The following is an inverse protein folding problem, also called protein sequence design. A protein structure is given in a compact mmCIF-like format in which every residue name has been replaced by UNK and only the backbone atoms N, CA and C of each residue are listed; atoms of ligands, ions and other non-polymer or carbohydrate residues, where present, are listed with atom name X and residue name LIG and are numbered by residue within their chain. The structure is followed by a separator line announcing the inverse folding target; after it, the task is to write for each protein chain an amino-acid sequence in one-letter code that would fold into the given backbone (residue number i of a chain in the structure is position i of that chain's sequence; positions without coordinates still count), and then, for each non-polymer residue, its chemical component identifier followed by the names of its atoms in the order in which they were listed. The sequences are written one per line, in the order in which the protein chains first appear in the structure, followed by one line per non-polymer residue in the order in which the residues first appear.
data_IF_415604346682
#
_entry.id   IF_415604346682
#
_cell.length_a   1.000
_cell.length_b   1.000
_cell.length_c   1.000
_cell.angle_alpha   90.00
_cell.angle_beta   90.00
_cell.angle_gamma   90.00
#
_symmetry.space_group_name_H-M   'P 1'
#
loop_
_entity.id
_entity.type
_entity.pdbx_description
1 polymer ?
#
# COMPACT_ATOMS: atom_id res chain seq x y z
N UNK A 1 0.63 17.40 -14.90
CA UNK A 1 -0.19 17.02 -14.45
C UNK A 1 0.02 15.55 -14.92
N UNK A 2 0.06 14.87 -13.85
CA UNK A 2 0.29 13.25 -14.31
C UNK A 2 -0.50 12.44 -15.22
N UNK A 3 -1.86 12.59 -15.18
CA UNK A 3 -2.71 12.01 -15.95
C UNK A 3 -4.08 12.87 -16.50
N UNK A 4 -3.76 12.64 -17.87
CA UNK A 4 -4.57 13.52 -18.93
C UNK A 4 -5.20 12.51 -19.40
N UNK A 5 -6.91 13.21 -19.06
CA UNK A 5 -8.00 13.03 -19.86
C UNK A 5 -8.47 13.35 -21.05
N UNK A 6 -8.36 12.52 -21.87
CA UNK A 6 -9.37 13.13 -23.40
C UNK A 6 -10.81 13.92 -22.96
N UNK A 7 -10.89 15.01 -23.06
CA UNK A 7 -12.22 16.04 -23.08
C UNK A 7 -13.61 15.06 -23.72
N UNK A 8 -12.90 14.94 -24.41
CA UNK A 8 -14.69 14.08 -25.79
C UNK A 8 -14.67 13.14 -24.78
N UNK A 9 -13.83 12.02 -24.68
CA UNK A 9 -14.28 10.96 -25.08
C UNK A 9 -14.34 10.28 -23.40
N UNK A 10 -14.08 11.55 -22.65
CA UNK A 10 -13.48 11.08 -20.61
C UNK A 10 -12.84 10.04 -20.64
N UNK A 11 -12.08 9.48 -21.53
CA UNK A 11 -11.13 8.40 -21.12
C UNK A 11 -9.95 8.90 -20.56
N UNK A 12 -8.67 8.39 -20.18
CA UNK A 12 -7.43 8.43 -20.15
C UNK A 12 -6.63 8.57 -21.26
N UNK A 13 -5.94 9.58 -21.42
CA UNK A 13 -4.95 9.15 -22.81
C UNK A 13 -4.07 8.23 -22.92
N UNK A 14 -3.75 7.62 -21.92
CA UNK A 14 -2.78 6.27 -21.14
C UNK A 14 -3.69 5.22 -21.12
N UNK A 15 -3.73 3.91 -21.77
CA UNK A 15 -4.32 3.25 -22.66
C UNK A 15 -4.60 2.40 -21.10
N UNK A 16 -3.08 1.69 -20.47
CA UNK A 16 -2.95 1.15 -19.24
C UNK A 16 -3.89 1.22 -17.90
N UNK A 17 -3.65 2.91 -18.15
CA UNK A 17 -4.00 3.34 -17.10
C UNK A 17 -5.96 3.43 -16.88
N UNK A 18 -6.30 3.64 -18.20
CA UNK A 18 -7.52 3.63 -18.70
C UNK A 18 -8.36 1.56 -18.46
N UNK A 19 -7.70 1.08 -18.72
CA UNK A 19 -7.90 -0.34 -17.95
C UNK A 19 -7.69 -0.52 -16.85
N UNK A 20 -6.94 -0.17 -16.14
CA UNK A 20 -6.86 -0.13 -14.11
C UNK A 20 -8.22 0.27 -13.99
N UNK A 21 -8.92 1.36 -14.76
CA UNK A 21 -9.72 2.41 -14.06
C UNK A 21 -10.89 1.49 -14.41
N UNK A 22 -11.20 1.04 -15.88
CA UNK A 22 -12.47 -0.16 -15.77
C UNK A 22 -12.76 -1.20 -15.20
N UNK A 23 -11.19 -1.37 -14.81
CA UNK A 23 -11.27 -2.59 -13.87
C UNK A 23 -11.56 -2.78 -12.57
N UNK A 24 -11.62 -0.99 -11.71
CA UNK A 24 -11.80 -1.13 -10.61
C UNK A 24 -12.64 -0.37 -10.25
N UNK A 25 -13.58 -0.11 -11.68
CA UNK A 25 -14.77 0.42 -11.91
C UNK A 25 -15.93 -0.94 -11.92
N UNK A 26 -15.61 -1.65 -12.88
CA UNK A 26 -16.03 -3.12 -12.98
C UNK A 26 -16.36 -3.52 -11.68
N UNK A 27 -15.58 -3.88 -10.64
CA UNK A 27 -15.54 -4.34 -9.32
C UNK A 27 -16.46 -3.81 -8.52
N UNK A 28 -16.94 -2.20 -8.91
CA UNK A 28 -17.52 -1.77 -7.64
C UNK A 28 -19.04 -1.60 -8.58
N UNK A 29 -19.21 -1.88 -9.95
CA UNK A 29 -20.71 -1.90 -10.08
C UNK A 29 -21.47 -3.31 -10.74
N UNK A 30 -20.49 -4.50 -11.13
CA UNK A 30 -20.82 -5.56 -11.44
C UNK A 30 -21.95 -6.32 -10.47
N UNK A 31 -21.79 -5.86 -9.34
CA UNK A 31 -23.04 -6.23 -8.45
C UNK A 31 -24.17 -5.61 -8.88
N UNK A 32 -24.52 -4.29 -9.04
CA UNK A 32 -25.28 -3.66 -9.23
C UNK A 32 -25.90 -4.24 -10.29
N UNK A 33 -25.52 -4.30 -11.48
CA UNK A 33 -25.84 -4.58 -13.09
C UNK A 33 -26.69 -5.82 -12.84
N UNK A 34 -25.98 -6.95 -12.22
CA UNK A 34 -26.77 -8.02 -11.63
C UNK A 34 -28.18 -7.63 -11.38
N UNK A 35 -27.72 -7.03 -10.18
CA UNK A 35 -29.68 -6.54 -9.32
C UNK A 35 -30.05 -6.43 -10.68
N UNK A 36 -30.20 -5.37 -11.20
CA UNK A 36 -31.04 -4.37 -12.36
C UNK A 36 -31.39 -5.37 -13.44
N UNK A 37 -30.20 -6.42 -13.70
CA UNK A 37 -31.21 -7.06 -14.44
C UNK A 37 -32.14 -8.39 -14.44
N UNK A 38 -31.81 -8.78 -13.06
CA UNK A 38 -32.10 -9.63 -12.43
C UNK A 38 -34.23 -9.00 -11.87
N UNK A 39 -34.05 -7.57 -12.05
CA UNK A 39 -35.10 -6.57 -11.64
C UNK A 39 -35.89 -6.44 -12.95
N UNK A 40 -35.22 -6.48 -13.83
CA UNK A 40 -36.00 -5.93 -15.07
C UNK A 40 -36.50 -7.44 -15.72
N UNK A 41 -35.75 -8.35 -15.66
CA UNK A 41 -36.13 -9.65 -16.09
C UNK A 41 -37.87 -10.72 -15.44
N UNK A 42 -37.74 -10.02 -13.86
CA UNK A 42 -38.25 -10.47 -13.01
C UNK A 42 -39.69 -9.79 -12.93
N UNK A 43 -39.35 -8.07 -13.57
CA UNK A 43 -40.72 -7.15 -13.90
C UNK A 43 -41.27 -7.63 -15.35
N UNK A 44 -40.68 -7.97 -16.30
CA UNK A 44 -41.00 -8.48 -17.33
C UNK A 44 -42.02 -9.76 -17.28
N UNK A 45 -41.26 -10.93 -17.00
CA UNK A 45 -42.11 -12.03 -16.30
C UNK A 45 -43.44 -12.02 -16.03
N UNK A 46 -43.75 -10.94 -14.75
CA UNK A 46 -44.56 -10.38 -14.24
C UNK A 46 -45.87 -10.07 -14.71
N UNK A 47 -45.24 -9.29 -15.77
CA UNK A 47 -45.91 -8.22 -16.77
C UNK A 47 -46.46 -9.46 -17.86
N UNK A 48 -45.83 -10.58 -18.14
CA UNK A 48 -46.03 -11.78 -19.08
C UNK A 48 -47.37 -12.02 -18.30
N UNK A 49 -47.24 -12.80 -17.25
CA UNK A 49 -48.15 -13.57 -16.69
C UNK A 49 -49.52 -12.63 -16.52
N UNK A 50 -49.48 -11.45 -16.44
CA UNK A 50 -50.34 -10.54 -16.20
C UNK A 50 -51.37 -10.38 -17.40
N UNK A 51 -50.47 -10.24 -18.50
CA UNK A 51 -51.45 -10.43 -19.56
C UNK A 51 -52.10 -11.93 -20.27
N UNK A 52 -51.64 -12.86 -19.55
CA UNK A 52 -52.08 -14.46 -19.68
C UNK A 52 -53.50 -14.62 -19.36
N UNK A 53 -53.38 -13.84 -17.87
CA UNK A 53 -54.44 -14.61 -16.96
C UNK A 53 -55.78 -13.08 -17.35
N UNK A 54 -55.26 -12.14 -18.62
CA UNK A 54 -56.27 -11.11 -19.00
C UNK A 54 -57.22 -11.77 -19.88
N UNK A 55 -56.41 -12.94 -20.57
CA UNK A 55 -57.21 -13.20 -21.89
C UNK A 55 -56.85 -12.07 -23.30
N UNK A 56 -56.40 -11.55 -23.06
CA UNK A 56 -55.99 -10.18 -23.74
C UNK A 56 -54.42 -10.65 -25.03
N UNK A 57 -53.96 -11.79 -25.03
CA UNK A 57 -52.90 -11.58 -25.54
C UNK A 57 -53.16 -11.16 -27.12
N UNK A 58 -52.51 -10.16 -27.74
CA UNK A 58 -52.08 -9.72 -29.00
C UNK A 58 -50.89 -10.21 -29.17
N UNK A 59 -50.07 -11.12 -29.91
CA UNK A 59 -48.71 -11.03 -30.72
C UNK A 59 -47.88 -9.58 -30.07
N UNK A 60 -48.33 -8.51 -30.79
CA UNK A 60 -47.40 -7.68 -30.48
C UNK A 60 -47.15 -7.33 -29.08
N UNK A 61 -48.21 -7.72 -27.84
CA UNK A 61 -47.81 -7.11 -26.51
C UNK A 61 -46.90 -8.26 -25.71
N UNK A 62 -46.90 -9.19 -26.63
CA UNK A 62 -45.59 -9.96 -25.87
C UNK A 62 -44.02 -10.03 -26.26
N UNK A 63 -43.78 -9.33 -27.39
CA UNK A 63 -42.59 -9.03 -27.91
C UNK A 63 -41.54 -8.29 -26.95
N UNK A 64 -42.05 -7.18 -26.43
CA UNK A 64 -41.89 -6.71 -25.81
C UNK A 64 -40.89 -7.10 -24.02
N UNK A 65 -41.77 -7.83 -23.69
CA UNK A 65 -41.45 -8.47 -22.28
C UNK A 65 -40.45 -9.51 -22.56
N UNK A 66 -40.25 -10.55 -23.90
CA UNK A 66 -39.30 -11.10 -23.95
C UNK A 66 -38.02 -10.67 -24.49
N UNK A 67 -37.79 -10.00 -25.18
CA UNK A 67 -36.81 -8.70 -25.05
C UNK A 67 -36.27 -8.86 -23.78
N UNK A 68 -36.75 -8.81 -22.88
CA UNK A 68 -36.13 -8.55 -21.42
C UNK A 68 -36.12 -9.67 -20.40
N UNK A 69 -36.45 -10.69 -20.89
CA UNK A 69 -36.54 -12.14 -20.50
C UNK A 69 -35.33 -12.71 -20.81
N UNK A 70 -34.60 -13.00 -22.03
CA UNK A 70 -33.62 -12.97 -22.91
C UNK A 70 -32.82 -12.75 -22.04
N UNK A 71 -32.70 -11.60 -21.62
CA UNK A 71 -31.57 -10.82 -20.66
C UNK A 71 -30.81 -11.73 -19.27
N UNK A 72 -31.41 -12.24 -19.18
CA UNK A 72 -30.65 -13.63 -17.65
C UNK A 72 -30.04 -14.24 -18.63
N UNK A 73 -30.11 -14.57 -20.13
CA UNK A 73 -29.42 -15.60 -20.55
C UNK A 73 -28.01 -15.19 -20.71
N UNK A 74 -27.28 -13.65 -20.47
CA UNK A 74 -26.35 -13.42 -21.15
C UNK A 74 -25.49 -13.61 -19.27
N UNK A 75 -26.31 -13.41 -18.20
CA UNK A 75 -25.94 -14.26 -17.13
C UNK A 75 -25.07 -15.36 -16.80
N UNK A 76 -25.19 -16.61 -18.24
CA UNK A 76 -25.30 -17.66 -18.16
C UNK A 76 -23.39 -17.87 -17.97
N UNK A 77 -22.84 -16.80 -19.08
CA UNK A 77 -21.49 -16.83 -19.69
C UNK A 77 -20.95 -16.82 -18.29
N UNK A 78 -19.90 -17.75 -18.16
CA UNK A 78 -19.43 -17.97 -17.05
C UNK A 78 -17.95 -17.44 -17.09
N UNK A 79 -17.64 -16.91 -18.53
CA UNK A 79 -16.22 -15.66 -18.43
C UNK A 79 -16.18 -14.47 -18.03
N UNK A 80 -15.79 -14.16 -17.10
CA UNK A 80 -16.12 -12.99 -16.43
C UNK A 80 -15.46 -11.87 -17.32
N UNK A 81 -14.13 -12.03 -18.05
CA UNK A 81 -13.61 -11.10 -18.96
C UNK A 81 -14.84 -10.89 -20.18
N UNK A 82 -15.42 -11.95 -20.79
CA UNK A 82 -16.08 -11.65 -21.83
C UNK A 82 -17.75 -10.90 -21.47
N UNK A 83 -17.99 -10.56 -20.22
CA UNK A 83 -19.09 -10.04 -19.09
C UNK A 83 -18.71 -8.87 -19.50
N UNK A 84 -17.72 -8.32 -18.47
CA UNK A 84 -16.90 -7.23 -18.67
C UNK A 84 -16.57 -5.88 -20.18
N UNK A 85 -16.29 -6.98 -21.07
CA UNK A 85 -15.62 -6.70 -22.31
C UNK A 85 -17.46 -6.33 -23.12
N UNK A 86 -18.15 -7.11 -22.81
CA UNK A 86 -19.50 -7.19 -23.63
C UNK A 86 -20.94 -6.61 -23.22
N UNK A 87 -21.06 -6.92 -21.93
CA UNK A 87 -22.00 -6.26 -20.65
C UNK A 87 -22.69 -4.81 -21.02
N UNK A 88 -21.57 -3.83 -21.00
CA UNK A 88 -21.95 -2.64 -21.90
C UNK A 88 -22.74 -2.33 -22.89
N UNK A 89 -22.01 -2.60 -23.75
CA UNK A 89 -22.10 -3.03 -25.45
C UNK A 89 -23.59 -3.51 -25.76
N UNK A 90 -23.74 -4.83 -24.95
CA UNK A 90 -25.24 -5.81 -25.17
C UNK A 90 -26.26 -4.98 -24.72
N UNK A 91 -25.65 -4.21 -23.03
CA UNK A 91 -27.20 -3.25 -22.90
C UNK A 91 -27.85 -2.25 -23.65
N UNK A 92 -26.55 -1.70 -24.58
CA UNK A 92 -26.76 -0.52 -25.10
C UNK A 92 -27.95 -0.80 -25.99
N UNK A 93 -28.00 -1.89 -26.62
CA UNK A 93 -29.17 -2.63 -27.50
C UNK A 93 -30.36 -2.15 -27.41
N UNK A 94 -30.64 -2.61 -25.96
CA UNK A 94 -32.08 -2.38 -25.03
C UNK A 94 -32.84 -1.24 -25.10
N UNK A 95 -32.26 0.13 -24.86
CA UNK A 95 -32.82 1.44 -25.06
C UNK A 95 -32.97 1.46 -26.95
N UNK A 96 -32.30 1.23 -27.78
CA UNK A 96 -32.41 1.68 -29.30
C UNK A 96 -33.11 0.73 -29.44
N UNK A 97 -33.65 -0.77 -29.24
CA UNK A 97 -34.66 -1.80 -29.92
C UNK A 97 -35.81 -1.75 -28.88
N UNK A 98 -36.43 -1.63 -28.01
CA UNK A 98 -36.91 -1.49 -27.16
C UNK A 98 -38.05 0.14 -27.24
N UNK A 99 -37.20 1.16 -27.22
CA UNK A 99 -38.01 2.43 -27.22
C UNK A 99 -39.00 2.63 -28.52
N UNK A 100 -37.81 2.35 -29.91
CA UNK A 100 -38.54 2.60 -30.95
C UNK A 100 -39.96 0.91 -31.15
N UNK A 101 -39.77 -0.10 -30.80
CA UNK A 101 -40.35 -1.53 -30.76
C UNK A 101 -41.57 -0.49 -29.90
N UNK A 102 -41.91 -0.22 -29.23
CA UNK A 102 -42.40 0.22 -28.24
C UNK A 102 -43.61 1.36 -28.64
N UNK A 103 -42.80 2.41 -29.06
CA UNK A 103 -43.58 3.47 -30.05
C UNK A 103 -44.29 2.76 -31.37
N UNK A 104 -43.88 1.63 -32.07
CA UNK A 104 -44.33 1.25 -32.77
C UNK A 104 -45.64 0.25 -32.89
N UNK A 105 -45.30 -0.45 -31.57
CA UNK A 105 -46.66 -1.84 -31.16
C UNK A 105 -47.62 -0.94 -30.21
N UNK A 106 -47.04 -0.07 -29.67
CA UNK A 106 -48.64 0.44 -28.68
C UNK A 106 -49.07 1.53 -28.95
N UNK A 107 -49.01 2.32 -29.82
CA UNK A 107 -49.01 3.87 -30.45
C UNK A 107 -50.06 4.20 -30.38
N UNK A 108 -51.18 2.87 -31.23
CA UNK A 108 -52.62 3.42 -31.50
C UNK A 108 -53.37 3.20 -30.15
N UNK A 109 -52.99 2.64 -29.19
CA UNK A 109 -53.77 2.75 -28.18
C UNK A 109 -53.19 3.44 -26.97
N UNK A 110 -52.01 4.22 -27.27
CA UNK A 110 -51.43 5.07 -26.32
C UNK A 110 -51.41 6.59 -26.83
N UNK A 111 -51.85 6.48 -27.99
CA UNK A 111 -52.37 8.22 -28.74
C UNK A 111 -53.20 9.40 -27.89
N UNK A 112 -54.43 8.90 -27.44
CA UNK A 112 -54.95 8.83 -26.35
C UNK A 112 -54.69 9.58 -25.03
N UNK A 113 -53.12 9.09 -24.72
CA UNK A 113 -52.47 9.52 -23.43
C UNK A 113 -51.50 10.17 -23.61
N UNK A 114 -51.54 11.75 -23.10
CA UNK A 114 -50.76 12.67 -22.77
C UNK A 114 -49.42 12.81 -22.42
N UNK A 115 -49.18 11.79 -21.61
CA UNK A 115 -47.91 11.00 -21.28
C UNK A 115 -47.32 10.21 -21.46
N UNK A 116 -47.16 9.54 -23.16
CA UNK A 116 -46.54 9.16 -24.01
C UNK A 116 -45.28 9.55 -24.28
N UNK A 117 -45.36 11.17 -24.50
CA UNK A 117 -43.79 11.92 -24.36
C UNK A 117 -42.92 12.13 -23.27
N UNK A 118 -43.63 11.47 -22.44
CA UNK A 118 -42.26 11.52 -21.18
C UNK A 118 -41.81 9.79 -21.12
N UNK A 119 -41.40 9.14 -21.72
CA UNK A 119 -41.11 7.83 -22.02
C UNK A 119 -39.82 8.36 -22.29
N UNK A 120 -39.50 9.09 -23.49
CA UNK A 120 -38.29 8.88 -23.98
C UNK A 120 -37.40 9.46 -22.99
N UNK A 121 -37.78 10.32 -22.57
CA UNK A 121 -37.05 11.77 -21.43
C UNK A 121 -36.65 10.63 -20.43
N UNK A 122 -37.58 9.85 -19.68
CA UNK A 122 -37.41 8.48 -18.49
C UNK A 122 -36.32 7.55 -18.99
N UNK A 123 -35.99 7.08 -20.36
CA UNK A 123 -35.66 6.35 -20.76
C UNK A 123 -33.95 6.93 -20.49
N UNK A 124 -33.97 8.62 -21.26
CA UNK A 124 -32.34 8.76 -21.11
C UNK A 124 -32.37 9.47 -19.64
N UNK A 125 -33.15 10.06 -18.68
CA UNK A 125 -32.96 9.75 -16.89
C UNK A 125 -32.21 8.41 -16.38
N UNK A 126 -32.78 7.31 -16.93
CA UNK A 126 -32.59 5.64 -16.52
C UNK A 126 -31.10 6.15 -17.21
N UNK A 127 -30.91 6.25 -18.24
CA UNK A 127 -29.41 5.48 -18.89
C UNK A 127 -28.28 6.42 -18.34
N UNK A 128 -28.59 7.85 -18.45
CA UNK A 128 -28.00 8.59 -17.75
C UNK A 128 -27.27 8.71 -16.41
N UNK A 129 -28.35 8.82 -15.58
CA UNK A 129 -27.52 9.33 -14.28
C UNK A 129 -28.27 7.79 -13.33
N UNK A 130 -28.61 6.45 -13.79
CA UNK A 130 -28.81 5.40 -13.11
C UNK A 130 -27.56 4.17 -13.17
N UNK A 131 -27.48 3.74 -14.82
CA UNK A 131 -26.49 3.04 -15.12
C UNK A 131 -25.28 3.85 -15.17
N UNK A 132 -24.16 3.08 -14.90
CA UNK A 132 -22.95 3.04 -14.31
C UNK A 132 -22.18 2.94 -16.12
N UNK A 133 -22.63 3.00 -16.92
CA UNK A 133 -21.96 3.01 -18.36
C UNK A 133 -20.63 4.30 -18.73
N UNK A 134 -19.59 3.92 -19.59
CA UNK A 134 -19.31 4.70 -20.39
C UNK A 134 -19.99 5.96 -21.05
N UNK A 135 -19.28 6.90 -20.55
CA UNK A 135 -19.99 8.48 -21.07
C UNK A 135 -20.39 8.12 -22.82
N UNK A 136 -19.84 7.61 -23.86
CA UNK A 136 -20.29 7.52 -24.92
C UNK A 136 -21.50 6.74 -25.18
N UNK A 137 -21.06 5.24 -24.79
CA UNK A 137 -22.53 4.36 -24.43
C UNK A 137 -23.86 4.99 -23.44
N UNK A 138 -23.50 5.50 -22.85
CA UNK A 138 -24.51 6.49 -22.30
C UNK A 138 -25.89 7.93 -22.93
N UNK A 139 -24.32 8.36 -23.77
CA UNK A 139 -25.20 9.51 -24.71
C UNK A 139 -25.67 8.53 -25.89
N UNK A 140 -25.38 7.52 -26.36
CA UNK A 140 -26.01 6.56 -27.31
C UNK A 140 -27.06 5.95 -27.18
N UNK A 141 -27.28 5.35 -25.93
CA UNK A 141 -28.55 4.84 -25.22
C UNK A 141 -29.48 5.88 -24.78
N UNK A 142 -28.95 7.07 -24.63
CA UNK A 142 -30.50 7.95 -24.86
C UNK A 142 -30.72 8.83 -25.64
N UNK A 143 -29.87 9.23 -26.85
CA UNK A 143 -30.03 10.44 -27.82
C UNK A 143 -30.59 9.51 -29.33
N UNK A 144 -30.01 8.39 -29.39
CA UNK A 144 -30.69 7.17 -30.55
C UNK A 144 -32.42 6.89 -30.53
N UNK A 145 -32.51 6.75 -28.85
CA UNK A 145 -34.36 6.51 -28.57
C UNK A 145 -35.03 7.75 -28.94
N UNK A 146 -34.62 8.82 -28.41
CA UNK A 146 -35.18 10.20 -27.97
C UNK A 146 -35.26 10.95 -30.15
N UNK A 147 -34.37 10.38 -30.49
CA UNK A 147 -33.87 10.97 -32.10
C UNK A 147 -35.83 10.13 -32.95
N UNK A 148 -35.61 8.28 -32.99
CA UNK A 148 -36.23 7.67 -33.29
C UNK A 148 -37.89 8.15 -32.52
N UNK A 149 -37.85 8.35 -31.68
CA UNK A 149 -39.23 8.63 -30.95
C UNK A 149 -40.39 9.87 -31.91
N UNK A 150 -38.86 11.12 -31.79
CA UNK A 150 -39.04 12.59 -32.54
C UNK A 150 -39.72 11.60 -33.96
N UNK A 151 -39.18 11.17 -34.85
CA UNK A 151 -39.75 10.78 -35.91
C UNK A 151 -40.65 10.26 -36.15
N UNK A 152 -40.69 9.20 -35.23
CA UNK A 152 -42.55 8.89 -35.12
C UNK A 152 -43.47 9.77 -34.80
N UNK A 153 -43.57 10.67 -33.76
CA UNK A 153 -44.20 11.72 -33.62
C UNK A 153 -44.69 12.68 -34.60
N UNK A 154 -43.75 12.64 -35.44
CA UNK A 154 -44.20 13.53 -36.73
C UNK A 154 -45.11 13.62 -38.08
N UNK A 155 -45.41 12.12 -37.53
CA UNK A 155 -46.79 11.83 -38.58
C UNK A 155 -48.15 12.04 -37.99
N UNK A 156 -48.30 13.14 -36.73
CA UNK A 156 -49.46 13.31 -35.83
C UNK A 156 -49.45 14.88 -35.80
N UNK A 157 -50.61 14.97 -36.41
CA UNK A 157 -50.78 16.53 -36.53
C UNK A 157 -51.67 17.46 -35.22
N UNK A 158 -51.48 16.62 -34.38
CA UNK A 158 -52.13 16.71 -32.66
C UNK A 158 -50.84 17.40 -31.96
N UNK A 159 -49.71 17.12 -32.03
CA UNK A 159 -48.69 17.43 -31.31
C UNK A 159 -47.57 18.63 -31.57
N UNK A 160 -48.12 19.56 -30.79
CA UNK A 160 -46.88 20.88 -30.56
C UNK A 160 -45.04 20.16 -30.81
N UNK A 161 -44.43 20.37 -31.90
CA UNK A 161 -43.24 19.61 -32.43
C UNK A 161 -42.66 20.61 -31.08
N UNK A 162 -42.66 22.04 -31.35
CA UNK A 162 -42.08 23.01 -30.86
C UNK A 162 -41.53 22.78 -29.41
N UNK A 163 -42.82 21.96 -28.55
CA UNK A 163 -42.95 22.16 -26.92
C UNK A 163 -42.37 20.90 -27.31
N UNK A 164 -42.53 19.53 -27.81
CA UNK A 164 -41.81 18.68 -27.42
C UNK A 164 -40.04 18.77 -27.49
N UNK A 165 -39.20 19.38 -28.66
CA UNK A 165 -38.22 20.12 -28.72
C UNK A 165 -37.88 20.24 -27.37
N UNK A 166 -38.60 21.20 -26.58
CA UNK A 166 -38.13 22.08 -26.02
C UNK A 166 -38.22 21.40 -24.62
N UNK A 167 -39.52 20.87 -24.22
CA UNK A 167 -39.19 19.49 -22.79
C UNK A 167 -38.19 18.88 -22.84
N UNK A 168 -37.33 18.31 -24.29
CA UNK A 168 -36.54 17.27 -24.28
C UNK A 168 -35.17 17.56 -24.64
N UNK A 169 -35.29 18.61 -25.28
CA UNK A 169 -34.04 18.74 -25.81
C UNK A 169 -33.00 19.55 -24.66
N UNK A 170 -33.35 20.05 -23.54
CA UNK A 170 -32.81 20.85 -22.74
C UNK A 170 -32.30 20.36 -21.48
N UNK A 171 -33.45 19.13 -21.15
CA UNK A 171 -33.14 17.84 -20.43
C UNK A 171 -31.93 16.93 -20.67
N UNK A 172 -31.95 16.81 -21.91
CA UNK A 172 -30.99 15.93 -22.30
C UNK A 172 -29.40 16.57 -22.75
N UNK A 173 -29.48 17.73 -22.84
CA UNK A 173 -28.13 18.33 -22.90
C UNK A 173 -27.57 18.44 -21.41
N UNK A 174 -28.67 18.76 -20.62
CA UNK A 174 -28.38 19.08 -19.13
C UNK A 174 -27.75 17.52 -18.77
N UNK A 175 -28.51 16.54 -19.12
CA UNK A 175 -28.11 14.96 -18.42
C UNK A 175 -26.51 14.61 -19.17
N UNK A 176 -26.58 14.98 -20.75
CA UNK A 176 -25.09 14.91 -21.14
C UNK A 176 -24.24 15.68 -20.23
N UNK A 177 -24.37 16.81 -20.38
CA UNK A 177 -23.02 17.50 -19.17
C UNK A 177 -22.60 17.38 -18.14
N UNK A 178 -23.92 16.39 -16.72
CA UNK A 178 -23.82 16.20 -15.87
C UNK A 178 -23.25 14.59 -16.13
N UNK A 179 -23.63 13.88 -16.82
CA UNK A 179 -22.55 12.53 -17.46
C UNK A 179 -21.42 12.72 -17.25
N UNK A 180 -21.00 13.71 -18.64
CA UNK A 180 -19.26 13.91 -18.40
C UNK A 180 -18.51 14.60 -17.46
N UNK A 181 -19.71 15.51 -16.71
CA UNK A 181 -18.94 15.85 -15.81
C UNK A 181 -18.30 14.75 -14.32
N UNK A 182 -19.34 14.00 -14.46
CA UNK A 182 -19.50 12.81 -13.27
C UNK A 182 -18.66 11.91 -13.92
N UNK A 183 -18.70 11.35 -14.94
CA UNK A 183 -17.27 10.67 -15.80
C UNK A 183 -16.01 11.08 -15.42
N UNK A 184 -15.75 12.17 -15.95
CA UNK A 184 -14.54 12.74 -15.46
C UNK A 184 -14.38 12.79 -14.25
N UNK A 185 -15.13 13.25 -13.17
CA UNK A 185 -14.76 13.69 -11.62
C UNK A 185 -14.05 12.24 -11.12
N UNK A 186 -14.94 11.18 -11.35
CA UNK A 186 -14.73 9.72 -11.17
C UNK A 186 -13.38 9.25 -11.64
N UNK A 187 -12.66 9.68 -13.08
CA UNK A 187 -11.40 9.18 -13.02
C UNK A 187 -10.40 10.31 -12.34
N UNK A 188 -10.60 11.76 -12.02
CA UNK A 188 -9.96 12.61 -11.43
C UNK A 188 -9.74 11.88 -10.20
N UNK A 189 -10.80 11.50 -9.31
CA UNK A 189 -10.95 10.39 -7.99
C UNK A 189 -10.11 9.46 -8.54
N UNK A 190 -10.43 8.49 -9.46
CA UNK A 190 -9.22 7.25 -9.47
C UNK A 190 -7.72 7.60 -9.44
N UNK A 191 -7.29 8.58 -10.38
CA UNK A 191 -5.76 9.36 -10.63
C UNK A 191 -5.60 9.28 -9.26
N UNK A 192 -5.83 10.81 -8.35
CA UNK A 192 -5.90 11.02 -7.09
C UNK A 192 -5.35 9.69 -5.91
N UNK A 193 -6.78 8.30 -5.89
CA UNK A 193 -6.46 7.47 -5.28
C UNK A 193 -5.50 6.46 -5.88
N UNK A 194 -4.82 6.24 -6.48
CA UNK A 194 -3.53 5.98 -7.20
C UNK A 194 -1.85 6.85 -6.59
N UNK A 195 -2.25 8.22 -6.82
CA UNK A 195 -1.05 8.97 -6.27
C UNK A 195 -0.82 8.89 -4.71
N UNK A 196 -2.43 8.96 -4.19
CA UNK A 196 -1.99 8.56 -2.65
C UNK A 196 -1.46 7.49 -2.46
N UNK A 197 -2.15 6.01 -2.89
CA UNK A 197 -1.57 4.89 -2.41
C UNK A 197 0.49 4.66 -2.76
N UNK A 198 0.78 5.07 -3.98
CA UNK A 198 2.08 5.62 -4.20
C UNK A 198 2.85 6.01 -3.73
N UNK A 199 2.58 7.61 -3.39
CA UNK A 199 2.92 8.46 -2.15
C UNK A 199 3.17 7.48 -0.95
N UNK A 200 2.05 7.01 -0.43
CA UNK A 200 1.96 6.33 0.91
C UNK A 200 3.08 4.93 1.55
N UNK A 201 2.98 4.26 -0.36
CA UNK A 201 3.84 3.39 -0.33
C UNK A 201 5.79 3.39 0.05
N UNK A 202 5.94 4.84 -1.07
CA UNK A 202 6.87 5.45 -0.98
C UNK A 202 7.63 6.11 0.74
N UNK A 203 6.34 6.81 1.22
CA UNK A 203 6.52 6.67 2.46
C UNK A 203 7.17 5.59 3.22
N UNK A 204 6.07 4.71 3.59
CA UNK A 204 6.73 3.62 3.94
C UNK A 204 8.09 2.92 3.89
N UNK A 205 8.10 2.58 2.51
CA UNK A 205 9.38 2.15 2.37
C UNK A 205 10.93 2.95 2.69
N UNK A 206 10.42 4.50 2.63
CA UNK A 206 11.78 5.32 2.98
C UNK A 206 11.73 5.28 4.85
N UNK A 207 10.93 5.15 5.34
CA UNK A 207 10.50 5.08 6.77
C UNK A 207 11.53 3.71 7.21
N UNK A 208 11.45 2.73 5.97
CA UNK A 208 11.75 1.41 6.68
C UNK A 208 13.33 0.93 6.39
N UNK A 209 13.37 2.19 5.01
CA UNK A 209 15.20 2.46 5.45
C UNK A 209 15.61 3.29 6.01
N UNK A 210 15.28 4.46 6.07
CA UNK A 210 15.75 4.89 8.06
C UNK A 210 15.63 4.27 9.28
N UNK A 211 14.56 3.82 9.50
CA UNK A 211 14.35 3.61 10.84
C UNK A 211 14.44 1.45 11.25
N UNK A 212 14.27 1.17 9.98
CA UNK A 212 14.18 -0.73 10.19
C UNK A 212 12.56 -0.72 10.05
N UNK A 213 12.25 -2.18 10.13
CA UNK A 213 11.04 -2.87 9.78
C UNK A 213 10.17 -2.38 11.26
N UNK A 214 10.85 -3.09 12.32
CA UNK A 214 9.99 -2.97 13.17
C UNK A 214 9.54 -1.32 13.89
N UNK A 215 10.35 -0.56 13.82
CA UNK A 215 10.31 0.74 14.44
C UNK A 215 9.34 1.86 13.14
N UNK A 216 9.94 1.66 12.23
CA UNK A 216 8.80 2.27 11.57
C UNK A 216 7.60 1.64 11.73
N UNK A 217 6.90 0.37 11.90
CA UNK A 217 5.85 -0.16 11.79
C UNK A 217 4.93 0.59 12.86
N UNK A 218 5.92 1.00 13.64
CA UNK A 218 5.46 1.70 14.93
C UNK A 218 4.88 3.14 15.05
N UNK A 219 5.91 3.88 14.50
CA UNK A 219 5.61 5.04 13.97
C UNK A 219 4.64 5.55 13.55
N UNK A 220 4.07 4.28 12.38
CA UNK A 220 2.96 4.44 11.54
C UNK A 220 1.82 4.68 12.33
N UNK A 221 1.82 3.16 12.86
CA UNK A 221 0.45 2.79 13.86
C UNK A 221 0.32 3.80 15.23
N UNK A 222 1.46 4.89 16.15
CA UNK A 222 1.01 5.28 16.61
C UNK A 222 1.39 7.22 16.49
N UNK A 223 1.27 6.99 15.00
CA UNK A 223 1.25 8.80 13.85
C UNK A 223 2.75 9.12 14.69
N UNK A 224 3.73 8.80 14.91
CA UNK A 224 5.06 9.37 15.08
C UNK A 224 5.11 9.96 16.39
N UNK A 225 3.88 9.71 17.34
CA UNK A 225 4.13 9.65 18.91
C UNK A 225 4.46 8.50 19.98
N UNK A 226 6.05 8.46 20.24
CA UNK A 226 6.41 7.45 20.75
C UNK A 226 6.98 7.66 21.92
N UNK A 227 6.20 8.09 23.22
CA UNK A 227 6.42 8.34 24.41
C UNK A 227 7.44 7.49 25.20
N UNK A 228 8.20 8.04 25.85
CA UNK A 228 8.88 7.12 26.81
C UNK A 228 8.69 6.44 27.62
N UNK A 229 9.25 5.13 27.08
CA UNK A 229 8.67 3.84 27.88
C UNK A 229 10.14 3.59 28.91
N UNK A 230 9.46 3.23 30.17
CA UNK A 230 10.44 2.54 31.18
C UNK A 230 10.79 0.96 30.73
N UNK A 231 11.97 0.70 30.14
CA UNK A 231 11.96 -0.95 29.41
C UNK A 231 13.50 -1.23 30.52
N UNK A 232 12.98 -2.67 30.86
CA UNK A 232 14.81 -3.45 30.76
C UNK A 232 15.20 -3.85 29.49
N UNK A 233 15.80 -3.80 28.82
CA UNK A 233 16.80 -3.84 27.72
C UNK A 233 18.27 -4.23 27.91
N UNK A 234 18.72 -4.79 26.78
CA UNK A 234 20.19 -5.17 26.50
C UNK A 234 20.83 -3.96 25.42
N UNK A 235 21.63 -3.18 25.63
CA UNK A 235 22.85 -2.32 25.27
C UNK A 235 23.39 -3.31 24.18
N UNK A 236 24.21 -3.43 22.60
CA UNK A 236 25.13 -3.34 22.57
C UNK A 236 26.18 -2.42 21.73
N UNK A 237 27.27 -2.38 21.76
CA UNK A 237 27.79 -1.30 21.15
C UNK A 237 29.14 -2.19 20.44
N UNK A 238 29.42 -1.75 19.09
CA UNK A 238 30.64 -2.17 18.63
C UNK A 238 31.90 -0.87 17.88
N UNK A 239 32.95 -1.29 18.24
CA UNK A 239 34.04 -0.29 17.48
C UNK A 239 34.66 -1.44 16.43
N UNK A 240 35.17 -0.44 15.22
CA UNK A 240 36.27 -1.47 14.84
C UNK A 240 37.70 -0.94 15.38
N UNK A 241 38.28 -2.01 15.48
CA UNK A 241 39.95 -1.72 15.72
C UNK A 241 40.44 -0.99 15.07
N UNK A 242 41.63 -0.21 15.26
CA UNK A 242 42.03 0.61 14.62
C UNK A 242 41.64 1.37 13.28
N UNK A 243 40.34 1.58 13.46
CA UNK A 243 39.80 2.31 11.82
C UNK A 243 40.24 3.60 11.68
N UNK A 244 40.21 4.65 12.49
CA UNK A 244 40.91 5.52 12.32
C UNK A 244 42.57 5.52 11.10
N UNK A 245 43.46 4.68 11.58
CA UNK A 245 44.55 3.93 10.92
C UNK A 245 43.88 3.33 9.46
N UNK A 246 43.07 2.38 9.61
CA UNK A 246 42.40 2.00 8.39
C UNK A 246 42.29 2.96 6.78
N UNK A 247 41.09 3.66 7.55
CA UNK A 247 40.20 4.79 6.29
C UNK A 247 41.53 6.10 6.04
N UNK A 248 42.75 6.44 7.03
CA UNK A 248 43.43 7.32 6.82
C UNK A 248 43.98 7.64 5.22
N UNK A 249 44.23 6.46 4.83
CA UNK A 249 44.81 6.02 3.37
C UNK A 249 43.86 6.21 2.16
N UNK A 250 42.55 5.97 2.61
CA UNK A 250 41.15 5.62 1.92
C UNK A 250 40.96 7.25 1.67
N UNK A 251 40.42 7.34 0.22
CA UNK A 251 39.56 7.71 -0.22
C UNK A 251 38.27 8.13 0.32
N UNK A 252 37.41 9.38 0.68
CA UNK A 252 36.41 9.12 1.07
C UNK A 252 35.24 8.76 0.53
N UNK A 253 35.39 8.14 -0.87
CA UNK A 253 34.59 6.72 -1.42
C UNK A 253 34.68 5.90 -0.98
N UNK A 254 36.19 5.34 -0.95
CA UNK A 254 36.24 3.92 -0.40
C UNK A 254 36.04 3.93 0.61
N UNK A 255 36.56 4.65 1.56
CA UNK A 255 35.70 4.84 2.82
C UNK A 255 34.37 4.63 3.33
N UNK A 256 33.68 5.08 2.34
CA UNK A 256 32.23 5.14 2.20
C UNK A 256 31.78 3.45 2.12
N UNK A 257 32.21 3.42 1.18
CA UNK A 257 32.22 1.83 0.52
C UNK A 257 32.58 0.74 1.47
N UNK A 258 33.34 0.99 1.95
CA UNK A 258 33.99 -0.20 2.92
C UNK A 258 32.87 -0.18 4.01
N UNK A 259 32.70 0.98 4.72
CA UNK A 259 31.69 1.33 6.18
C UNK A 259 30.42 0.40 5.72
N UNK A 260 29.63 0.55 4.12
CA UNK A 260 28.41 0.28 3.61
C UNK A 260 28.34 -0.97 3.75
N UNK A 261 29.41 -1.91 2.94
CA UNK A 261 30.04 -3.18 3.12
C UNK A 261 29.76 -3.53 4.74
N UNK A 262 30.60 -3.28 5.47
CA UNK A 262 30.76 -3.66 7.07
C UNK A 262 29.29 -3.50 7.44
N UNK A 263 28.09 -2.47 7.23
CA UNK A 263 27.24 -1.94 8.29
C UNK A 263 25.97 -2.88 7.54
N UNK A 264 26.34 -2.97 6.13
CA UNK A 264 25.26 -3.97 5.52
C UNK A 264 25.39 -5.76 6.04
N UNK A 265 26.44 -6.02 6.12
CA UNK A 265 26.45 -7.58 6.37
C UNK A 265 26.48 -7.25 8.09
N UNK A 266 26.83 -6.08 9.11
CA UNK A 266 26.40 -6.09 10.63
C UNK A 266 24.82 -6.11 10.70
N UNK A 267 23.84 -5.28 9.81
CA UNK A 267 22.58 -5.29 10.02
C UNK A 267 21.90 -6.47 9.64
N UNK A 268 22.25 -7.11 8.72
CA UNK A 268 22.07 -8.62 8.28
C UNK A 268 21.63 -9.49 9.95
N UNK A 269 22.94 -9.54 10.38
CA UNK A 269 23.21 -10.50 10.97
C UNK A 269 22.18 -10.05 12.14
N UNK A 270 22.28 -8.32 13.15
CA UNK A 270 21.40 -7.59 14.04
C UNK A 270 19.96 -8.21 13.79
N UNK A 271 19.88 -7.94 12.52
CA UNK A 271 17.96 -8.29 12.36
C UNK A 271 17.81 -10.12 12.71
N UNK A 272 18.86 -10.46 12.52
CA UNK A 272 18.54 -12.61 12.79
C UNK A 272 18.46 -12.79 14.25
N UNK A 273 19.07 -11.44 14.89
CA UNK A 273 18.46 -11.93 16.48
C UNK A 273 17.57 -10.89 17.16
N UNK A 274 16.83 -9.68 15.98
CA UNK A 274 15.78 -9.65 16.87
C UNK A 274 16.30 -8.47 17.48
N UNK A 275 17.50 -7.83 17.01
CA UNK A 275 18.20 -6.28 17.53
C UNK A 275 17.32 -5.33 16.73
N UNK A 276 17.77 -3.98 17.36
CA UNK A 276 16.69 -2.70 16.68
C UNK A 276 19.05 -1.76 16.80
N UNK A 277 19.38 -1.34 15.55
CA UNK A 277 20.17 -0.69 15.56
C UNK A 277 19.17 1.28 15.35
N UNK A 278 19.97 1.66 16.76
CA UNK A 278 19.57 3.01 17.24
C UNK A 278 20.68 4.11 16.51
N UNK A 279 21.39 3.60 16.49
CA UNK A 279 22.85 4.82 15.59
C UNK A 279 23.77 3.87 15.12
N UNK A 280 24.71 4.58 14.30
CA UNK A 280 25.67 4.33 13.51
C UNK A 280 26.30 5.82 13.66
N UNK A 281 27.51 5.46 14.65
CA UNK A 281 28.59 6.86 15.50
C UNK A 281 29.70 6.89 14.48
N UNK A 282 30.16 6.67 13.73
CA UNK A 282 31.26 6.87 13.09
C UNK A 282 31.86 5.31 12.80
N UNK A 283 32.28 4.30 12.72
CA UNK A 283 32.22 3.04 12.80
C UNK A 283 31.71 2.27 13.40
N UNK A 284 30.94 2.76 14.62
CA UNK A 284 30.02 1.75 15.66
C UNK A 284 29.10 2.04 15.56
N UNK A 285 28.18 0.71 15.96
CA UNK A 285 27.31 0.62 15.97
C UNK A 285 26.66 0.39 17.32
N UNK A 286 25.42 1.11 17.50
CA UNK A 286 24.19 1.47 18.67
C UNK A 286 23.09 0.32 18.51
N UNK A 287 22.99 -0.73 19.26
CA UNK A 287 22.19 -2.04 19.18
C UNK A 287 21.29 -1.71 20.38
N UNK A 288 19.44 -2.11 20.46
CA UNK A 288 19.24 -2.25 21.48
C UNK A 288 18.26 -3.78 21.11
N UNK A 289 18.59 -4.90 22.61
CA UNK A 289 17.31 -5.52 22.52
C UNK A 289 16.25 -5.50 23.20
N UNK A 290 14.79 -6.21 22.78
CA UNK A 290 13.79 -5.55 24.20
C UNK A 290 13.02 -4.13 23.85
N UNK A 291 13.69 -3.24 22.93
CA UNK A 291 12.75 -2.49 22.48
C UNK A 291 12.97 -1.85 21.15
N UNK A 292 11.96 -1.11 20.52
CA UNK A 292 10.86 -1.16 20.70
C UNK A 292 9.93 -2.14 21.43
N UNK A 293 9.83 -3.29 20.60
CA UNK A 293 8.91 -4.37 20.91
C UNK A 293 9.79 -5.01 21.87
N UNK A 294 8.98 -5.58 22.82
CA UNK A 294 9.95 -6.50 24.24
C UNK A 294 9.70 -7.68 22.96
N UNK A 295 11.20 -8.49 23.49
CA UNK A 295 12.21 -9.56 23.06
C UNK A 295 12.21 -10.72 24.77
N UNK A 296 11.98 -11.84 24.41
CA UNK A 296 12.18 -12.50 25.75
C UNK A 296 14.00 -13.12 25.47
N UNK A 297 14.42 -12.96 26.24
CA UNK A 297 15.91 -13.59 26.71
C UNK A 297 16.83 -12.40 25.62
N UNK A 298 16.60 -11.66 25.57
CA UNK A 298 17.27 -10.39 24.72
C UNK A 298 18.86 -10.43 25.01
N UNK A 299 18.87 -10.80 26.63
CA UNK A 299 20.72 -10.57 26.93
C UNK A 299 21.25 -12.07 26.24
N UNK A 300 20.81 -13.35 25.60
CA UNK A 300 20.95 -13.87 25.00
C UNK A 300 21.72 -13.70 23.89
N UNK A 301 20.26 -13.15 23.34
CA UNK A 301 20.08 -12.94 21.64
C UNK A 301 21.29 -11.96 21.70
N UNK A 302 21.59 -11.00 22.56
CA UNK A 302 22.47 -9.94 22.11
C UNK A 302 23.99 -10.64 22.02
N UNK A 303 24.40 -11.91 23.13
CA UNK A 303 25.40 -11.99 23.14
C UNK A 303 25.84 -13.35 22.16
N UNK A 304 24.73 -13.91 21.20
CA UNK A 304 24.55 -14.65 20.18
C UNK A 304 25.02 -14.16 18.75
N UNK A 305 24.34 -12.85 18.71
CA UNK A 305 24.40 -11.69 17.78
C UNK A 305 25.86 -11.22 17.48
N UNK A 306 26.28 -10.94 18.74
CA UNK A 306 27.83 -10.29 18.99
C UNK A 306 29.37 -11.79 18.09
N UNK A 307 28.72 -12.75 19.04
CA UNK A 307 29.46 -14.30 18.17
C UNK A 307 29.38 -14.13 16.69
N UNK A 308 28.02 -14.25 16.34
CA UNK A 308 28.03 -14.01 14.67
C UNK A 308 28.15 -13.20 14.39
N UNK A 309 28.23 -11.77 14.80
CA UNK A 309 29.04 -10.36 13.89
C UNK A 309 30.26 -10.76 14.20
N UNK A 310 30.83 -11.22 14.83
CA UNK A 310 32.85 -11.75 14.76
C UNK A 310 33.15 -12.80 13.54
N UNK A 311 31.92 -13.74 13.13
CA UNK A 311 31.96 -14.25 12.57
C UNK A 311 31.74 -14.00 11.25
N UNK A 312 30.98 -13.17 10.75
CA UNK A 312 31.05 -12.58 9.65
C UNK A 312 31.79 -11.51 9.37
N UNK A 313 32.47 -10.77 10.54
CA UNK A 313 33.41 -10.03 10.29
C UNK A 313 34.51 -10.76 9.59
N UNK A 314 34.75 -11.93 10.36
CA UNK A 314 35.76 -12.95 9.32
C UNK A 314 35.79 -13.12 8.05
N UNK A 315 34.19 -13.41 7.63
CA UNK A 315 34.07 -13.95 6.04
C UNK A 315 34.48 -12.24 5.74
N UNK A 316 33.82 -11.43 5.79
CA UNK A 316 33.84 -9.69 5.06
C UNK A 316 35.57 -9.84 5.33
N UNK A 317 36.54 -9.77 6.11
CA UNK A 317 37.58 -9.81 5.91
C UNK A 317 38.50 -10.93 4.80
N UNK A 318 37.66 -11.58 4.51
CA UNK A 318 38.37 -13.07 3.47
C UNK A 318 37.63 -12.09 1.97
N UNK A 319 36.42 -11.59 2.42
CA UNK A 319 35.70 -10.64 0.56
C UNK A 319 36.40 -9.58 0.25
N UNK A 320 37.14 -8.96 1.57
CA UNK A 320 38.21 -7.93 1.61
C UNK A 320 39.28 -7.99 1.10
N UNK A 321 39.98 -9.60 1.08
CA UNK A 321 41.12 -9.84 0.62
C UNK A 321 41.12 -10.56 -0.72
N UNK A 322 40.19 -10.85 -1.22
CA UNK A 322 39.58 -11.42 -2.46
C UNK A 322 39.69 -10.09 -3.18
N UNK A 323 39.01 -9.46 -3.04
CA UNK A 323 38.85 -8.01 -3.70
C UNK A 323 40.29 -6.90 -3.28
N UNK A 324 40.94 -7.53 -2.77
CA UNK A 324 42.66 -6.45 -3.00
C UNK A 324 42.36 -5.26 -1.80
N UNK A 325 40.92 -4.83 -1.63
CA UNK A 325 40.74 -3.67 -0.64
C UNK A 325 41.55 -3.75 0.59
N UNK A 326 41.56 -5.66 1.18
CA UNK A 326 42.96 -5.48 2.45
C UNK A 326 44.20 -4.83 2.36
N UNK A 327 44.59 -4.51 0.84
CA UNK A 327 45.95 -3.62 0.84
C UNK A 327 45.94 -1.88 1.83
N UNK A 328 44.75 -1.54 1.98
CA UNK A 328 44.76 -0.43 2.75
C UNK A 328 45.07 -0.47 4.51
N UNK A 329 45.40 -1.40 4.82
CA UNK A 329 45.34 -1.92 6.29
C UNK A 329 46.24 -2.58 6.81
N UNK A 330 46.63 -3.55 5.45
CA UNK A 330 48.07 -4.92 5.64
C UNK A 330 49.04 -4.03 5.05
N UNK A 331 48.70 -2.87 4.49
CA UNK A 331 50.61 -1.96 4.15
C UNK A 331 50.94 -1.17 5.41
N UNK A 332 49.73 -1.05 6.13
CA UNK A 332 50.19 -0.64 7.41
C UNK A 332 50.65 -1.67 9.05
N UNK A 333 50.51 -2.75 8.71
CA UNK A 333 51.23 -3.98 9.81
C UNK A 333 49.71 -4.29 10.49
N UNK A 334 48.64 -4.25 9.62
CA UNK A 334 47.14 -5.01 10.26
C UNK A 334 46.90 -5.99 9.58
N UNK A 335 46.91 -7.07 9.74
CA UNK A 335 46.50 -8.50 9.07
C UNK A 335 45.39 -8.39 8.79
N UNK A 336 44.17 -8.28 9.82
CA UNK A 336 42.84 -8.34 9.11
C UNK A 336 42.31 -7.14 10.74
N UNK A 337 40.88 -6.93 9.81
CA UNK A 337 40.08 -6.00 10.77
C UNK A 337 39.76 -6.92 11.83
N UNK A 338 39.36 -6.23 13.56
CA UNK A 338 38.45 -7.00 14.42
C UNK A 338 37.64 -5.78 14.69
N UNK A 339 36.99 -6.23 15.60
CA UNK A 339 35.81 -5.60 16.78
C UNK A 339 35.89 -6.00 17.72
N UNK A 340 35.63 -4.96 18.79
CA UNK A 340 35.17 -4.73 20.27
C UNK A 340 33.82 -4.54 20.12
N UNK A 341 33.02 -5.21 20.83
CA UNK A 341 31.60 -5.10 21.72
C UNK A 341 31.62 -5.33 22.92
N UNK A 342 30.69 -4.28 23.44
CA UNK A 342 30.48 -4.18 24.38
C UNK A 342 28.82 -4.22 25.45
N UNK A 343 28.42 -5.37 25.61
CA UNK A 343 27.21 -5.71 26.12
C UNK A 343 26.77 -5.12 27.72
N UNK A 344 25.41 -4.62 27.98
CA UNK A 344 25.01 -4.51 29.22
C UNK A 344 23.64 -4.44 28.98
N UNK A 345 23.24 -5.38 29.80
CA UNK A 345 21.68 -5.32 30.23
C UNK A 345 21.06 -4.07 31.62
N UNK A 346 20.27 -3.66 31.31
CA UNK A 346 19.26 -2.84 32.47
C UNK A 346 18.46 -2.08 31.76
N UNK A 347 17.56 -0.93 32.93
CA UNK A 347 16.92 -0.29 32.98
C UNK A 347 17.57 1.16 31.85
N UNK A 348 16.41 1.55 30.87
CA UNK A 348 16.36 2.53 30.45
C UNK A 348 15.15 3.13 29.95
N UNK A 349 14.89 4.84 29.58
CA UNK A 349 13.81 5.17 28.96
C UNK A 349 14.15 5.05 27.13
N UNK A 350 12.95 4.53 26.70
CA UNK A 350 13.50 3.94 24.90
C UNK A 350 11.78 4.69 24.73
N UNK A 351 12.05 5.97 23.76
CA UNK A 351 11.05 6.68 23.10
C UNK A 351 12.24 7.80 22.23
N UNK A 352 11.13 8.72 21.94
CA UNK A 352 11.22 9.81 21.10
C UNK A 352 12.14 11.09 21.79
N UNK A 353 13.52 11.28 21.50
CA UNK A 353 14.21 12.11 21.83
C UNK A 353 14.73 13.57 21.43
N UNK A 354 14.42 14.47 21.67
CA UNK A 354 14.60 15.46 20.74
C UNK A 354 14.07 16.77 20.72
N UNK A 355 14.15 18.02 19.98
CA UNK A 355 12.56 18.94 19.80
C UNK A 355 11.45 18.80 19.35
N UNK A 356 10.74 19.80 19.03
CA UNK A 356 9.80 19.37 18.60
C UNK A 356 9.54 19.34 17.26
N UNK A 357 10.76 19.88 16.40
CA UNK A 357 11.41 19.64 14.61
C UNK A 357 11.88 18.42 14.57
N UNK A 358 12.94 17.89 15.57
CA UNK A 358 13.72 16.91 15.13
C UNK A 358 13.32 15.77 16.19
N UNK A 359 13.44 14.65 15.78
CA UNK A 359 13.18 13.42 16.63
C UNK A 359 13.91 12.57 16.96
N UNK A 360 14.15 11.78 17.33
CA UNK A 360 15.33 9.92 17.47
C UNK A 360 14.74 9.48 18.06
N UNK A 361 14.20 7.99 17.78
CA UNK A 361 13.94 7.29 18.65
C UNK A 361 15.29 7.00 19.13
N UNK A 362 15.40 6.49 20.70
CA UNK A 362 16.49 6.56 21.24
C UNK A 362 16.46 5.79 22.70
N UNK A 363 16.82 5.29 23.25
CA UNK A 363 17.25 5.19 24.69
C UNK A 363 18.24 5.81 25.67
N UNK A 364 17.65 6.11 26.57
CA UNK A 364 18.39 7.04 28.03
C UNK A 364 18.56 6.51 28.93
N UNK A 365 19.59 6.65 29.91
CA UNK A 365 19.78 5.75 31.10
C UNK A 365 21.61 5.32 31.28
N UNK A 366 21.85 5.35 32.18
CA UNK A 366 23.50 4.82 32.85
C UNK A 366 23.43 3.60 32.17
N UNK A 367 22.63 2.34 31.50
CA UNK A 367 22.67 1.39 30.90
C UNK A 367 23.70 1.54 29.69
N UNK A 368 23.33 2.58 29.13
CA UNK A 368 23.69 2.85 27.88
C UNK A 368 25.62 3.29 27.79
N UNK A 369 25.48 4.00 28.80
CA UNK A 369 27.22 4.46 29.22
C UNK A 369 27.81 3.21 29.42
N UNK A 370 27.32 2.42 30.57
CA UNK A 370 28.07 1.00 30.80
C UNK A 370 28.59 0.43 29.38
N UNK A 371 27.42 0.29 28.53
CA UNK A 371 27.62 -1.10 27.55
C UNK A 371 28.91 -0.03 27.13
N UNK A 372 28.05 1.25 26.52
CA UNK A 372 29.93 1.66 25.58
C UNK A 372 31.49 1.65 26.47
N UNK A 373 31.19 1.79 27.40
CA UNK A 373 32.40 1.58 28.29
C UNK A 373 32.89 0.56 28.47
N UNK A 374 32.31 -0.92 28.44
CA UNK A 374 32.71 -1.93 28.53
C UNK A 374 33.19 -2.29 27.17
N UNK A 375 32.34 -1.80 25.78
CA UNK A 375 33.29 -1.87 24.57
C UNK A 375 34.50 -1.31 24.89
N UNK A 376 34.99 -0.27 25.58
CA UNK A 376 36.12 0.40 25.51
C UNK A 376 36.95 -0.49 26.51
N UNK A 377 36.85 -1.02 27.23
CA UNK A 377 37.62 -1.89 28.13
C UNK A 377 37.70 -3.44 27.59
N UNK A 378 37.35 -3.58 26.60
CA UNK A 378 38.07 -4.92 26.03
C UNK A 378 39.57 -4.42 25.35
N UNK A 379 40.09 -2.85 25.16
CA UNK A 379 41.71 -2.72 24.92
C UNK A 379 42.31 -3.58 26.10
N UNK A 380 41.82 -2.95 27.74
CA UNK A 380 42.51 -3.27 28.72
C UNK A 380 42.64 -4.46 29.04
N UNK A 381 41.43 -5.37 28.90
CA UNK A 381 41.24 -7.00 29.09
C UNK A 381 41.69 -7.93 27.91
N UNK A 382 42.31 -7.11 26.93
CA UNK A 382 42.67 -7.82 25.31
C UNK A 382 41.31 -9.12 24.79
N UNK A 383 40.55 -8.06 24.70
CA UNK A 383 38.92 -9.04 25.04
C UNK A 383 38.76 -8.47 23.46
N UNK A 384 37.79 -9.26 23.08
CA UNK A 384 36.48 -8.34 21.68
C UNK A 384 34.97 -8.58 22.35
N UNK A 385 34.83 -9.48 22.97
CA UNK A 385 33.42 -9.21 23.39
C UNK A 385 33.67 -9.47 25.44
N UNK A 386 33.13 -7.87 25.57
CA UNK A 386 32.92 -8.07 27.18
C UNK A 386 31.49 -7.51 27.57
N UNK A 387 31.27 -8.07 28.42
CA UNK A 387 29.64 -7.69 29.16
C UNK A 387 29.72 -8.20 30.42
N UNK A 388 28.78 -7.19 31.18
CA UNK A 388 28.74 -6.94 32.67
C UNK A 388 28.18 -8.39 33.18
N UNK A 389 27.80 -8.25 34.57
CA UNK A 389 27.49 -9.50 35.47
C UNK A 389 25.94 -9.32 35.39
N UNK A 390 25.27 -8.74 34.82
CA UNK A 390 23.82 -8.47 34.77
C UNK A 390 23.47 -9.57 33.55
N UNK A 391 24.37 -9.36 32.91
CA UNK A 391 24.64 -10.45 30.94
C UNK A 391 24.89 -11.60 31.46
N UNK A 392 25.83 -12.00 32.52
CA UNK A 392 26.41 -13.27 32.41
C UNK A 392 25.45 -14.03 33.78
N UNK A 393 24.61 -13.51 34.15
CA UNK A 393 23.70 -14.01 35.44
C UNK A 393 21.95 -14.78 34.41
N UNK A 394 22.09 -13.77 33.42
CA UNK A 394 21.12 -14.35 32.36
C UNK A 394 21.14 -14.94 31.11
N UNK A 395 22.68 -15.58 31.46
CA UNK A 395 23.27 -16.24 30.50
C UNK A 395 22.54 -18.00 30.56
N UNK A 396 22.02 -18.53 29.46
CA UNK A 396 21.83 -20.31 29.29
C UNK A 396 23.69 -20.74 29.68
N UNK A 397 23.00 -21.78 30.06
CA UNK A 397 24.35 -22.86 30.74
C UNK A 397 25.11 -23.04 29.40
N UNK A 398 25.20 -22.76 28.45
CA UNK A 398 25.69 -23.20 27.30
C UNK A 398 26.94 -21.65 26.81
N UNK A 399 26.35 -21.22 26.99
CA UNK A 399 27.08 -19.12 26.71
C UNK A 399 27.78 -19.65 27.81
N UNK A 400 27.14 -19.40 29.43
CA UNK A 400 27.82 -19.67 30.40
C UNK A 400 29.29 -20.12 30.72
N UNK A 401 29.00 -21.61 30.05
CA UNK A 401 30.28 -22.19 29.81
C UNK A 401 31.45 -21.62 29.59
N UNK A 402 31.05 -21.57 28.38
CA UNK A 402 32.09 -20.44 26.88
C UNK A 402 32.49 -19.03 27.90
N UNK A 403 32.18 -18.74 28.72
CA UNK A 403 32.38 -17.54 29.49
C UNK A 403 33.35 -17.40 30.73
N UNK A 404 34.32 -16.40 30.68
CA UNK A 404 34.84 -16.17 31.86
C UNK A 404 35.25 -14.63 32.35
N UNK A 405 35.69 -14.55 33.80
CA UNK A 405 35.53 -13.18 34.31
C UNK A 405 37.11 -12.66 34.12
N UNK A 406 36.96 -11.85 33.28
CA UNK A 406 38.28 -10.91 32.33
C UNK A 406 38.89 -9.71 33.64
N UNK A 407 37.89 -9.47 34.52
CA UNK A 407 38.47 -8.63 35.68
C UNK A 407 37.32 -7.77 36.54
N UNK A 408 37.62 -6.82 37.19
CA UNK A 408 37.08 -5.62 37.63
C UNK A 408 37.20 -4.04 36.85
N UNK A 409 36.27 -3.28 36.93
CA UNK A 409 36.48 -1.77 35.87
C UNK A 409 35.82 -1.10 36.88
N UNK A 410 36.47 0.19 37.27
CA UNK A 410 35.29 1.51 37.97
C UNK A 410 34.64 2.20 36.86
N UNK A 411 33.60 1.67 36.31
CA UNK A 411 33.10 3.31 35.44
C UNK A 411 33.10 4.04 35.96
N UNK A 412 33.63 5.31 34.98
CA UNK A 412 33.28 6.58 35.60
C UNK A 412 31.71 6.96 36.25
N UNK A 413 31.98 7.82 37.40
CA UNK A 413 30.65 8.32 37.95
C UNK A 413 30.03 6.76 38.79
N UNK A 414 30.82 5.63 38.87
CA UNK A 414 30.49 4.46 39.80
C UNK A 414 31.92 4.57 41.22
N UNK A 415 31.00 4.38 42.22
CA UNK A 415 32.16 4.03 43.11
C UNK A 415 32.32 2.83 43.90
N UNK A 416 31.76 1.83 43.25
CA UNK A 416 31.91 0.19 43.04
C UNK A 416 32.26 -0.19 42.08
N UNK A 417 33.32 -1.09 41.86
CA UNK A 417 33.49 -1.81 41.11
C UNK A 417 32.51 -3.00 39.66
N UNK A 418 32.54 -2.67 38.46
CA UNK A 418 31.69 -4.04 38.30
C UNK A 418 32.60 -4.45 37.27
N UNK A 419 32.14 -6.08 37.70
CA UNK A 419 32.86 -7.27 37.17
C UNK A 419 32.63 -7.16 35.64
N UNK A 420 33.92 -7.67 35.21
CA UNK A 420 33.71 -7.76 33.39
C UNK A 420 34.04 -9.10 32.91
N UNK A 421 33.13 -9.68 32.18
CA UNK A 421 32.89 -11.19 31.34
C UNK A 421 33.37 -10.98 30.02
N UNK A 422 34.19 -11.96 29.48
CA UNK A 422 34.42 -12.14 28.01
C UNK A 422 34.07 -13.76 27.77
N UNK A 423 34.05 -13.57 26.43
CA UNK A 423 33.38 -14.88 25.72
C UNK A 423 34.13 -14.91 23.97
#
# INVERSE_FOLDING_TARGET
MLYKIDTIKCTFENPELEQKYLDDKWTKVSSFYFKVIIFFASASSLYLISLFLRDTIAIKTIINPIVFITFPLFLIFKNENFKKKYLERFLLFLPIINVPLFFYLDFERLSNLPHIAFIPLFNSIVWMSIFPFNFIYSVLASTIPFLASLTLLTNYDTLNIPLYITLYFFPQVLLILNKWKSERDNRLNFAKSITIEENRQLMHETLKRYFGDTLSDKIISQKGELEGENKWVTILFTDLSAYSTITANMSPEVALEFLNEYFTKMHEVIKEFDGQILNYIGDSVMVVFGAPEKLKSHENQAVKCSLKMKEKLKELNQEWDDKETSRYWKNHGIDSISMRIGIHAGSVIAGNVGSQEMLQYSTIGDTVNVAARLEQANKDFKTEISFSHEIYTALTKELHSKTSLSGEIILKGRTSPTKVYSI
#
